data_IF_851877022999
#
_entry.id   IF_851877022999
#
_cell.length_a   1.000
_cell.length_b   1.000
_cell.length_c   1.000
_cell.angle_alpha   90.00
_cell.angle_beta   90.00
_cell.angle_gamma   90.00
#
_symmetry.space_group_name_H-M   'P 1'
#
loop_
_entity.id
_entity.type
_entity.pdbx_description
1 polymer ?
#
# COMPACT_ATOMS: atom_id res chain seq x y z
N UNK A 1 0.61 6.93 7.69
CA UNK A 1 0.29 6.34 6.47
C UNK A 1 -1.41 6.23 6.13
N UNK A 2 -1.77 7.62 6.46
CA UNK A 2 -3.06 7.73 6.64
C UNK A 2 -4.18 7.68 5.90
N UNK A 3 -3.63 7.94 4.60
CA UNK A 3 -4.56 8.29 3.28
C UNK A 3 -4.96 6.72 2.61
N UNK A 4 -4.47 5.94 3.43
CA UNK A 4 -3.87 4.38 2.25
C UNK A 4 -4.13 4.27 0.87
N UNK A 5 -2.77 5.48 0.41
CA UNK A 5 -1.91 5.22 -0.83
C UNK A 5 -1.21 4.00 -1.07
N UNK A 6 -1.28 3.21 -1.86
CA UNK A 6 -0.62 1.75 -2.01
C UNK A 6 0.91 2.37 -2.81
N UNK A 7 1.67 1.68 -2.47
CA UNK A 7 2.76 2.72 -2.82
C UNK A 7 3.65 0.75 -3.44
N UNK A 8 4.67 1.69 -4.57
CA UNK A 8 5.62 -0.08 -5.47
C UNK A 8 6.81 0.76 -5.38
N UNK A 9 7.45 -0.58 -4.98
CA UNK A 9 9.37 -0.30 -4.49
C UNK A 9 9.70 0.28 -6.06
N UNK A 10 11.11 0.60 -5.76
CA UNK A 10 11.54 0.78 -6.75
C UNK A 10 11.91 -0.37 -7.56
N UNK A 11 12.55 -1.50 -6.69
CA UNK A 11 13.36 -2.43 -6.51
C UNK A 11 12.40 -3.46 -7.38
N UNK A 12 11.09 -3.12 -7.64
CA UNK A 12 9.99 -4.18 -8.61
C UNK A 12 10.67 -4.20 -9.90
N UNK A 13 10.58 -5.60 -10.44
CA UNK A 13 11.18 -5.83 -11.84
C UNK A 13 10.78 -5.04 -13.10
N UNK A 14 9.17 -5.19 -12.61
CA UNK A 14 8.31 -4.08 -14.08
C UNK A 14 7.16 -3.31 -12.97
N UNK A 15 7.68 -1.79 -12.75
CA UNK A 15 6.99 -1.33 -12.30
C UNK A 15 5.71 -0.65 -13.09
N UNK A 16 5.92 -0.47 -14.38
CA UNK A 16 4.55 -0.18 -15.30
C UNK A 16 3.11 -1.50 -14.82
N UNK A 17 3.97 -2.48 -15.21
CA UNK A 17 2.97 -4.02 -15.08
C UNK A 17 1.98 -3.73 -14.08
N UNK A 18 2.90 -3.60 -12.73
CA UNK A 18 2.57 -3.59 -11.46
C UNK A 18 1.20 -2.62 -11.26
N UNK A 19 1.69 -1.57 -11.16
CA UNK A 19 1.13 -0.44 -11.23
C UNK A 19 -0.22 -0.03 -12.34
N UNK A 20 -0.36 -1.05 -13.74
CA UNK A 20 -1.85 -1.37 -14.16
C UNK A 20 -2.59 -2.22 -14.05
N UNK A 21 -2.26 -2.89 -12.72
CA UNK A 21 -2.91 -3.99 -11.88
C UNK A 21 -3.28 -3.37 -10.45
N UNK A 22 -3.13 -2.27 -10.08
CA UNK A 22 -3.87 -1.15 -9.09
C UNK A 22 -4.73 -0.48 -9.83
N UNK A 23 -5.83 -0.63 -8.87
CA UNK A 23 -7.12 0.08 -9.02
C UNK A 23 -6.80 1.77 -9.63
N UNK A 24 -8.02 2.87 -10.18
CA UNK A 24 -7.60 3.34 -10.59
C UNK A 24 -6.92 4.28 -9.30
N UNK A 25 -7.64 4.02 -8.26
CA UNK A 25 -7.28 5.56 -7.23
C UNK A 25 -6.02 5.72 -6.63
N UNK A 26 -5.37 4.53 -6.94
CA UNK A 26 -3.99 4.42 -6.41
C UNK A 26 -4.07 3.95 -4.85
N UNK A 27 -5.16 3.67 -4.81
CA UNK A 27 -5.45 3.41 -2.60
C UNK A 27 -6.26 2.31 -2.65
N UNK A 28 -5.89 1.80 -1.52
CA UNK A 28 -6.77 0.94 -0.53
C UNK A 28 -8.07 0.78 -0.69
N UNK A 29 -8.74 -0.33 -1.44
CA UNK A 29 -9.76 -0.50 -1.12
C UNK A 29 -10.14 -0.92 0.06
N UNK A 30 -10.68 -0.31 1.24
CA UNK A 30 -10.73 -0.64 2.77
C UNK A 30 -12.05 -1.30 3.50
N UNK A 31 -12.10 -1.98 4.04
CA UNK A 31 -12.88 -2.46 4.47
C UNK A 31 -14.01 -1.97 4.55
N UNK A 32 -15.58 -2.29 5.08
CA UNK A 32 -16.62 -0.88 5.25
C UNK A 32 -16.56 -0.97 6.85
N UNK A 33 -16.02 -1.99 7.75
CA UNK A 33 -15.80 -1.76 9.14
C UNK A 33 -14.64 -1.37 9.11
N UNK A 34 -14.79 -0.82 10.08
CA UNK A 34 -13.23 0.23 10.57
C UNK A 34 -12.64 -0.75 11.03
N UNK A 35 -13.07 -1.90 12.09
CA UNK A 35 -12.07 -3.05 12.48
C UNK A 35 -11.23 -3.88 12.07
N UNK A 36 -11.67 -4.15 10.31
CA UNK A 36 -11.16 -4.71 9.31
C UNK A 36 -9.84 -4.08 8.65
N UNK A 37 -10.42 -2.81 9.08
CA UNK A 37 -9.16 -1.94 8.48
C UNK A 37 -7.77 -2.36 8.82
N UNK A 38 -6.91 -2.55 7.96
CA UNK A 38 -4.80 -2.42 8.70
C UNK A 38 -4.83 -1.11 9.86
N UNK A 39 -4.32 -1.87 10.44
CA UNK A 39 -3.96 -0.70 11.65
C UNK A 39 -2.71 0.29 11.20
N UNK A 40 -3.02 1.41 11.49
CA UNK A 40 -1.84 2.53 10.97
C UNK A 40 -0.58 2.16 11.70
N UNK A 41 -0.40 1.30 12.86
CA UNK A 41 0.54 1.49 13.64
C UNK A 41 1.96 0.37 12.67
N UNK A 42 0.89 -0.83 12.24
CA UNK A 42 1.52 -1.70 11.60
C UNK A 42 1.99 -1.22 10.04
N UNK A 43 1.24 -0.76 9.76
CA UNK A 43 1.10 -0.18 8.27
C UNK A 43 2.32 0.80 8.31
N UNK A 44 2.54 1.63 9.19
CA UNK A 44 4.01 2.50 9.71
C UNK A 44 4.93 1.65 10.13
N UNK A 45 5.35 0.93 10.66
CA UNK A 45 6.15 -0.30 10.71
C UNK A 45 6.55 -0.64 10.14
N UNK A 46 5.87 -1.40 8.65
CA UNK A 46 6.10 -2.19 7.68
C UNK A 46 6.92 -0.94 6.64
N UNK A 47 5.96 0.28 6.41
CA UNK A 47 7.23 0.69 5.76
C UNK A 47 8.31 1.37 5.82
N UNK A 48 8.91 1.43 7.12
CA UNK A 48 10.19 2.22 7.51
C UNK A 48 11.00 0.42 7.89
N UNK A 49 10.62 -0.47 7.91
CA UNK A 49 11.39 -1.57 8.20
C UNK A 49 11.09 -2.41 7.41
N UNK A 50 10.26 -3.46 6.27
CA UNK A 50 10.21 -3.96 5.70
C UNK A 50 10.28 -4.21 4.40
N UNK A 51 9.48 -2.26 3.78
CA UNK A 51 9.45 -1.53 2.46
C UNK A 51 11.12 -1.51 2.05
N UNK A 52 10.80 -1.99 1.11
CA UNK A 52 12.37 -2.09 -0.04
C UNK A 52 12.01 -0.70 -0.79
N UNK A 53 13.02 0.40 -0.70
CA UNK A 53 12.95 1.65 -1.67
C UNK A 53 13.17 1.11 -2.49
#
# INVERSE_FOLDING_TARGET
ADDLTILVSRQTNDPDAVLSMINETGRLIAPGRSSECPRSEFVHWHRENCFKQ
#
